data_IF_714519313430
#
_entry.id   IF_714519313430
#
_cell.length_a   1.000
_cell.length_b   1.000
_cell.length_c   1.000
_cell.angle_alpha   90.00
_cell.angle_beta   90.00
_cell.angle_gamma   90.00
#
_symmetry.space_group_name_H-M   'P 1'
#
loop_
_entity.id
_entity.type
_entity.pdbx_description
1 polymer ?
#
# COMPACT_ATOMS: atom_id res chain seq x y z
N UNK A 1 -20.56 21.99 -3.40
CA UNK A 1 -20.55 20.46 -2.93
C UNK A 1 -19.55 20.32 -2.25
N UNK A 2 -19.37 20.24 -1.08
CA UNK A 2 -18.51 20.25 0.33
C UNK A 2 -18.09 18.89 -0.07
N UNK A 3 -16.87 18.47 -0.92
CA UNK A 3 -16.31 17.35 -0.52
C UNK A 3 -16.09 16.76 0.82
N UNK A 4 -17.03 16.24 1.80
CA UNK A 4 -17.17 15.30 3.16
C UNK A 4 -16.47 14.47 2.91
N UNK A 5 -15.10 14.35 2.89
CA UNK A 5 -13.97 13.20 2.80
C UNK A 5 -14.49 12.53 4.32
N UNK A 6 -15.04 10.94 4.35
CA UNK A 6 -15.52 10.08 5.18
C UNK A 6 -14.46 9.50 5.81
N UNK A 7 -13.79 9.36 6.93
CA UNK A 7 -12.93 7.80 6.89
C UNK A 7 -13.37 7.74 8.38
N UNK A 8 -12.84 6.23 8.12
CA UNK A 8 -12.78 5.28 9.12
C UNK A 8 -14.47 4.44 9.17
N UNK A 9 -15.10 4.71 8.85
CA UNK A 9 -16.70 4.17 8.88
C UNK A 9 -17.10 2.77 7.91
N UNK A 10 -17.34 1.50 8.16
CA UNK A 10 -17.81 0.90 6.90
C UNK A 10 -18.83 1.43 6.47
N UNK A 11 -19.72 2.77 6.79
CA UNK A 11 -21.13 3.34 5.94
C UNK A 11 -20.88 4.27 5.87
N UNK A 12 -19.69 4.24 5.15
CA UNK A 12 -18.92 6.06 4.29
C UNK A 12 -18.46 5.56 3.43
N UNK A 13 -18.44 3.96 2.96
CA UNK A 13 -17.32 3.73 1.85
C UNK A 13 -17.64 4.55 0.86
N UNK A 14 -15.84 4.95 -0.13
CA UNK A 14 -16.00 5.88 -1.56
C UNK A 14 -16.15 4.37 -2.05
N UNK A 15 -16.39 4.74 -3.29
CA UNK A 15 -16.74 3.91 -4.05
C UNK A 15 -15.57 3.17 -4.71
N UNK A 16 -15.77 1.61 -4.72
CA UNK A 16 -14.59 0.75 -4.57
C UNK A 16 -14.06 1.05 -6.18
N UNK A 17 -12.82 1.10 -6.75
CA UNK A 17 -12.29 0.95 -8.14
C UNK A 17 -12.64 2.27 -9.12
N UNK A 18 -13.17 3.41 -8.25
CA UNK A 18 -13.03 4.69 -9.16
C UNK A 18 -11.93 5.68 -8.71
N UNK A 19 -12.00 6.53 -9.93
CA UNK A 19 -10.72 7.49 -10.49
C UNK A 19 -11.42 8.78 -9.94
N UNK A 20 -10.61 9.30 -8.74
CA UNK A 20 -11.57 10.73 -7.91
C UNK A 20 -10.37 11.73 -8.24
N UNK A 21 -9.23 11.35 -9.38
CA UNK A 21 -8.67 12.39 -9.37
C UNK A 21 -8.91 13.51 -10.39
N UNK A 22 -10.10 13.46 -11.35
CA UNK A 22 -10.39 13.81 -12.06
C UNK A 22 -10.01 14.07 -13.28
N UNK A 23 -9.31 13.36 -13.48
CA UNK A 23 -8.08 13.27 -14.61
C UNK A 23 -8.01 11.42 -15.18
N UNK A 24 -6.96 10.80 -15.96
CA UNK A 24 -6.83 9.81 -16.50
C UNK A 24 -5.24 9.73 -15.94
N UNK A 25 -4.73 10.68 -16.10
CA UNK A 25 -3.14 10.64 -15.90
C UNK A 25 -2.62 10.61 -14.91
N UNK A 26 -2.06 9.61 -14.08
CA UNK A 26 -1.31 8.99 -13.19
C UNK A 26 -0.45 10.32 -12.49
N UNK A 27 0.08 10.60 -11.73
CA UNK A 27 1.20 11.63 -11.11
C UNK A 27 1.54 11.16 -9.76
N UNK A 28 3.55 11.42 -9.55
CA UNK A 28 3.99 11.24 -8.15
C UNK A 28 2.80 12.20 -7.14
N UNK A 29 2.85 11.55 -6.18
CA UNK A 29 2.07 11.99 -4.99
C UNK A 29 0.48 11.64 -4.58
N UNK A 30 -0.42 11.28 -6.07
CA UNK A 30 -1.40 10.64 -6.05
C UNK A 30 -1.65 9.65 -5.09
N UNK A 31 -2.65 9.87 -4.31
CA UNK A 31 -3.48 8.69 -3.38
C UNK A 31 -4.06 7.89 -3.93
N UNK A 32 -3.91 7.08 -3.26
CA UNK A 32 -4.19 5.23 -3.95
C UNK A 32 -5.47 4.74 -2.61
N UNK A 33 -6.52 4.20 -2.38
CA UNK A 33 -6.89 3.24 -1.70
C UNK A 33 -7.27 1.80 -2.09
N UNK A 34 -6.70 0.83 -1.62
CA UNK A 34 -6.73 -0.56 -1.51
C UNK A 34 -7.91 -1.29 -0.78
N UNK A 35 -9.31 -1.48 -1.45
CA UNK A 35 -10.09 -1.92 -0.68
C UNK A 35 -9.90 -3.39 -0.61
N UNK A 36 -10.08 -3.88 1.02
CA UNK A 36 -9.64 -5.65 0.94
C UNK A 36 -11.77 -5.53 1.68
N UNK A 37 -11.93 -6.80 1.83
CA UNK A 37 -13.50 -7.50 2.08
C UNK A 37 -14.10 -6.41 3.46
N UNK A 38 -13.41 -6.10 4.26
CA UNK A 38 -13.53 -5.45 5.30
C UNK A 38 -12.34 -4.11 5.77
N UNK A 39 -11.27 -3.94 5.06
CA UNK A 39 -10.18 -3.50 5.38
C UNK A 39 -10.12 -2.30 4.59
N UNK A 40 -9.06 -1.23 4.22
CA UNK A 40 -8.95 -0.45 3.24
C UNK A 40 -7.35 0.03 4.54
N UNK A 41 -6.36 -0.01 2.78
CA UNK A 41 -5.12 0.20 2.93
C UNK A 41 -5.07 1.53 2.26
N UNK A 42 -4.08 2.66 2.66
CA UNK A 42 -3.45 3.93 1.77
C UNK A 42 -2.07 3.98 1.70
N UNK A 43 -2.05 3.99 0.32
CA UNK A 43 -1.31 4.52 -0.91
C UNK A 43 -0.62 5.85 -1.23
N UNK A 44 0.48 6.14 -1.80
CA UNK A 44 0.91 7.48 -2.33
C UNK A 44 1.11 6.59 -3.69
N UNK A 45 1.44 7.05 -4.57
CA UNK A 45 2.09 7.09 -5.65
C UNK A 45 3.87 8.10 -5.88
N UNK A 46 4.51 6.85 -5.51
CA UNK A 46 5.96 7.29 -5.18
C UNK A 46 6.64 8.20 -7.03
N UNK A 47 6.54 7.12 -7.68
CA UNK A 47 7.08 7.40 -8.66
C UNK A 47 6.22 6.98 -9.97
N UNK A 48 5.93 7.59 -11.35
CA UNK A 48 5.24 6.89 -12.31
C UNK A 48 6.17 7.01 -13.19
N UNK A 49 7.00 5.66 -13.62
CA UNK A 49 7.43 5.00 -14.46
C UNK A 49 6.79 4.93 -16.10
N UNK A 50 5.47 4.80 -16.21
CA UNK A 50 4.93 5.26 -16.93
C UNK A 50 3.40 5.15 -16.71
N UNK A 51 2.29 5.57 -17.35
CA UNK A 51 0.72 5.14 -17.03
C UNK A 51 0.07 4.08 -17.25
N UNK A 52 0.89 2.69 -17.32
CA UNK A 52 0.50 1.52 -16.78
C UNK A 52 1.17 0.90 -16.07
N UNK A 53 2.64 1.48 -15.54
CA UNK A 53 3.60 1.13 -14.06
C UNK A 53 3.83 2.17 -12.91
N UNK A 54 3.85 2.19 -11.85
CA UNK A 54 3.90 2.66 -11.11
C UNK A 54 5.08 2.28 -9.82
N UNK A 55 5.21 2.86 -8.81
CA UNK A 55 5.95 2.55 -7.77
C UNK A 55 4.92 3.25 -6.83
N UNK A 56 4.79 2.72 -5.83
CA UNK A 56 3.40 2.68 -4.45
C UNK A 56 4.49 2.94 -3.52
N UNK A 57 3.78 3.83 -2.50
CA UNK A 57 4.50 3.14 -0.84
C UNK A 57 2.99 3.56 -0.29
N UNK A 58 3.02 2.47 0.77
CA UNK A 58 2.18 3.22 1.86
C UNK A 58 2.42 4.42 3.03
N UNK A 59 1.31 5.01 3.41
CA UNK A 59 1.37 5.84 4.18
C UNK A 59 1.84 5.36 5.94
N UNK A 60 2.38 5.81 6.40
CA UNK A 60 2.57 5.64 8.25
C UNK A 60 1.25 6.22 8.17
N UNK A 61 0.36 5.69 9.31
CA UNK A 61 -0.94 6.12 9.73
C UNK A 61 -1.50 6.02 11.27
N UNK A 62 -1.42 6.82 12.34
CA UNK A 62 -1.98 7.18 13.50
C UNK A 62 -3.16 7.29 13.25
N UNK A 63 -4.26 6.98 14.52
CA UNK A 63 -5.73 7.80 14.38
C UNK A 63 -5.10 9.20 15.15
N UNK A 64 -6.36 9.95 14.90
CA UNK A 64 -6.31 11.52 15.40
C UNK A 64 -7.08 11.16 16.44
N UNK A 65 -6.43 11.33 17.65
CA UNK A 65 -6.49 11.01 19.02
C UNK A 65 -7.42 12.49 19.71
N UNK A 66 -6.99 14.00 18.45
CA UNK A 66 -8.27 15.51 18.78
C UNK A 66 -9.48 15.60 18.30
N UNK A 67 -9.62 14.34 18.09
CA UNK A 67 -10.95 13.90 17.45
C UNK A 67 -11.72 12.80 17.35
N UNK A 68 -12.02 12.69 18.55
CA UNK A 68 -13.09 11.49 18.92
C UNK A 68 -14.29 11.62 18.39
N UNK A 69 -14.50 10.79 17.43
CA UNK A 69 -15.98 10.48 16.59
C UNK A 69 -17.28 9.41 16.78
N UNK A 70 -16.42 8.76 18.09
CA UNK A 70 -16.99 7.95 19.51
C UNK A 70 -17.27 6.67 18.08
N UNK A 71 -17.31 5.20 19.06
CA UNK A 71 -17.09 3.53 18.65
C UNK A 71 -17.78 3.83 16.64
N UNK A 72 -16.62 3.46 16.29
CA UNK A 72 -16.30 3.10 14.62
C UNK A 72 -16.26 4.06 13.86
N UNK A 73 -15.80 5.66 14.10
CA UNK A 73 -15.32 6.11 13.45
C UNK A 73 -14.34 6.98 14.03
N UNK A 74 -13.41 6.78 13.17
CA UNK A 74 -11.66 7.20 13.87
C UNK A 74 -11.25 8.13 11.93
N UNK A 75 -10.95 9.05 12.72
CA UNK A 75 -10.15 10.30 12.08
C UNK A 75 -8.73 9.90 12.01
N UNK A 76 -8.08 9.17 10.72
CA UNK A 76 -7.03 9.01 10.30
C UNK A 76 -5.56 10.51 10.07
N UNK A 77 -4.76 9.86 10.27
CA UNK A 77 -3.49 10.78 9.78
C UNK A 77 -2.91 10.38 9.10
N UNK A 78 -2.16 10.44 8.34
CA UNK A 78 -1.30 9.89 6.82
C UNK A 78 0.36 10.86 7.32
N UNK A 79 1.10 9.83 7.02
CA UNK A 79 2.69 10.63 6.90
C UNK A 79 3.72 9.76 5.80
N UNK A 80 4.39 10.31 5.33
CA UNK A 80 4.57 10.20 4.27
C UNK A 80 6.41 9.56 4.58
N UNK A 81 7.09 9.93 5.91
CA UNK A 81 7.75 9.28 6.19
C UNK A 81 8.09 8.72 7.93
N UNK A 82 8.55 8.05 8.33
CA UNK A 82 9.01 7.65 9.80
C UNK A 82 8.94 8.65 10.45
N UNK A 83 9.69 9.61 10.46
CA UNK A 83 10.40 11.23 11.24
C UNK A 83 9.05 11.30 11.57
N UNK A 84 8.08 12.15 10.40
CA UNK A 84 7.03 12.66 10.74
C UNK A 84 5.91 12.45 11.70
N UNK A 85 6.06 11.16 11.63
CA UNK A 85 4.70 9.70 12.56
C UNK A 85 5.55 10.00 13.65
N UNK A 86 6.73 10.22 13.83
CA UNK A 86 7.20 9.82 15.12
C UNK A 86 7.46 10.88 15.82
N UNK A 87 7.65 12.19 15.25
CA UNK A 87 7.49 13.17 15.76
C UNK A 87 6.20 13.65 16.02
N UNK A 88 5.26 13.49 15.50
CA UNK A 88 3.77 13.58 15.79
C UNK A 88 3.31 13.16 17.11
N UNK A 89 4.07 11.66 17.20
CA UNK A 89 3.63 10.74 18.02
C UNK A 89 4.25 11.19 19.92
N UNK A 90 5.68 11.92 19.51
CA UNK A 90 5.77 12.28 20.84
C UNK A 90 4.79 13.69 21.28
N UNK A 91 4.22 14.04 20.57
CA UNK A 91 3.04 15.04 21.19
C UNK A 91 2.08 14.76 21.83
N UNK A 92 1.60 13.31 21.52
CA UNK A 92 0.51 13.00 22.04
C UNK A 92 0.92 12.13 23.66
N UNK A 93 -0.41 11.79 23.73
CA UNK A 93 -0.43 10.59 25.25
C UNK A 93 0.28 9.45 25.21
N UNK A 94 1.65 8.57 25.66
CA UNK A 94 2.05 7.66 25.94
C UNK A 94 1.30 6.34 25.74
N UNK A 95 0.60 6.50 26.42
CA UNK A 95 -0.86 5.28 26.61
C UNK A 95 -1.92 5.04 25.33
N UNK A 96 -1.80 5.93 24.08
CA UNK A 96 -2.45 5.83 22.91
C UNK A 96 -1.75 4.61 21.78
N UNK A 97 -2.74 3.25 21.77
CA UNK A 97 -2.12 2.12 21.25
C UNK A 97 -2.17 3.13 19.43
N UNK A 98 -0.74 2.95 18.68
CA UNK A 98 -0.35 2.89 17.79
C UNK A 98 -0.79 2.07 16.78
N UNK A 99 -1.18 2.18 15.43
CA UNK A 99 -0.98 1.05 14.23
C UNK A 99 0.62 1.42 13.82
N UNK A 100 1.42 0.73 13.84
CA UNK A 100 2.81 0.66 13.27
C UNK A 100 2.30 -0.59 11.66
N UNK A 101 2.37 0.48 10.88
CA UNK A 101 3.34 0.03 9.93
C UNK A 101 4.15 0.08 9.41
N UNK A 102 5.50 -1.15 9.39
CA UNK A 102 6.77 -0.92 9.29
C UNK A 102 7.40 0.29 8.44
N UNK A 103 8.58 0.42 7.83
CA UNK A 103 8.91 0.58 7.02
C UNK A 103 8.38 0.61 5.49
N UNK A 104 7.40 1.04 4.97
CA UNK A 104 6.68 0.92 3.67
C UNK A 104 8.17 0.47 2.46
N UNK A 105 8.51 -0.10 2.16
CA UNK A 105 9.43 -0.47 0.98
C UNK A 105 8.17 -0.02 -0.05
N UNK A 106 8.98 0.58 -1.24
CA UNK A 106 8.02 0.68 -2.61
C UNK A 106 8.08 -0.31 -3.08
N UNK A 107 6.57 -0.97 -3.57
CA UNK A 107 6.18 -2.11 -4.40
C UNK A 107 5.92 -1.37 -5.73
N UNK A 108 6.43 -1.98 -7.02
CA UNK A 108 5.86 -1.76 -8.21
C UNK A 108 4.51 -2.26 -8.66
N UNK A 109 3.70 -1.46 -9.19
CA UNK A 109 2.31 -1.67 -9.46
C UNK A 109 1.97 -1.57 -10.69
N UNK A 110 1.68 -2.90 -11.87
CA UNK A 110 1.91 -2.82 -13.44
C UNK A 110 0.20 -3.11 -13.26
N UNK A 111 -0.45 -2.42 -14.71
CA UNK A 111 -1.83 -2.51 -15.64
C UNK A 111 -1.44 -3.17 -16.47
N UNK A 112 -2.26 -4.76 -16.33
CA UNK A 112 -1.96 -5.70 -17.08
C UNK A 112 -3.16 -6.22 -17.46
N UNK A 113 -3.90 -6.35 -18.49
CA UNK A 113 -4.96 -7.05 -18.59
C UNK A 113 -6.07 -6.41 -18.40
N UNK A 114 -6.42 -5.33 -18.00
CA UNK A 114 -7.11 -3.68 -17.63
C UNK A 114 -7.01 -3.88 -16.46
N UNK A 115 -6.22 -4.85 -15.49
CA UNK A 115 -6.03 -5.20 -13.78
C UNK A 115 -4.80 -4.18 -13.74
N UNK A 116 -4.66 -3.91 -12.45
CA UNK A 116 -3.03 -3.62 -11.51
C UNK A 116 -2.99 -4.94 -10.65
N UNK A 117 -1.91 -5.55 -11.27
CA UNK A 117 -0.68 -6.46 -10.37
C UNK A 117 0.40 -5.92 -9.88
N UNK A 118 0.86 -6.73 -8.51
CA UNK A 118 2.17 -6.32 -8.29
C UNK A 118 2.91 -7.13 -9.01
N UNK A 119 4.46 -6.14 -9.31
CA UNK A 119 5.67 -6.73 -9.91
C UNK A 119 6.35 -6.93 -9.16
N UNK A 120 6.56 -8.27 -9.09
CA UNK A 120 7.98 -8.67 -8.05
C UNK A 120 8.81 -9.46 -8.61
N UNK A 121 10.35 -8.95 -8.39
CA UNK A 121 11.50 -9.32 -9.18
C UNK A 121 12.40 -9.78 -7.86
N UNK A 122 12.56 -11.65 -8.82
CA UNK A 122 13.36 -11.97 -8.03
C UNK A 122 14.70 -12.32 -8.79
N UNK A 123 15.92 -12.59 -8.16
CA UNK A 123 17.38 -13.03 -8.62
C UNK A 123 17.97 -13.49 -7.54
N UNK A 124 18.66 -14.07 -7.90
CA UNK A 124 19.73 -15.26 -6.76
C UNK A 124 20.35 -14.12 -5.40
N UNK A 125 20.56 -12.66 -5.47
CA UNK A 125 20.71 -11.68 -4.93
C UNK A 125 19.61 -11.73 -3.35
N UNK A 126 18.22 -11.26 -4.27
CA UNK A 126 17.27 -11.13 -3.41
C UNK A 126 16.78 -12.37 -2.28
N UNK A 127 17.04 -13.20 -3.69
CA UNK A 127 16.15 -14.55 -2.93
C UNK A 127 17.21 -15.01 -1.59
N UNK A 128 18.41 -14.39 -1.80
CA UNK A 128 19.42 -14.89 -0.56
C UNK A 128 19.20 -14.40 0.58
N UNK A 129 18.75 -12.85 0.21
CA UNK A 129 18.60 -11.93 0.92
C UNK A 129 17.47 -12.11 1.43
N UNK A 130 16.37 -12.55 1.21
CA UNK A 130 14.89 -13.01 2.02
C UNK A 130 15.29 -14.51 2.75
N UNK A 131 16.26 -15.34 2.22
CA UNK A 131 16.53 -16.31 3.15
C UNK A 131 17.26 -15.98 4.42
N UNK A 132 17.95 -14.94 4.25
CA UNK A 132 19.14 -14.64 5.11
C UNK A 132 17.85 -13.98 6.65
N UNK A 133 16.91 -13.28 6.00
CA UNK A 133 16.36 -12.42 6.88
C UNK A 133 15.43 -13.27 7.24
N UNK A 134 14.67 -13.77 6.77
CA UNK A 134 12.91 -14.64 7.00
C UNK A 134 13.06 -15.57 7.28
N UNK A 135 14.44 -16.39 6.86
CA UNK A 135 14.51 -18.08 7.19
C UNK A 135 13.76 -19.01 5.96
N UNK A 136 13.40 -18.26 4.76
CA UNK A 136 12.31 -19.12 3.66
C UNK A 136 12.03 -17.85 2.95
N UNK A 137 12.29 -18.78 1.68
CA UNK A 137 11.75 -17.81 0.23
C UNK A 137 10.81 -18.61 -0.87
N UNK A 138 9.31 -18.13 -0.72
CA UNK A 138 8.63 -18.48 -1.19
C UNK A 138 8.20 -19.06 -3.26
N UNK A 139 9.68 -17.83 -3.22
CA UNK A 139 10.06 -18.17 -4.84
C UNK A 139 10.91 -19.72 -5.18
N UNK A 140 10.07 -19.95 -6.49
CA UNK A 140 10.38 -21.31 -7.47
C UNK A 140 11.04 -21.11 -8.40
N UNK A 141 11.56 -21.39 -9.15
CA UNK A 141 12.13 -21.81 -10.56
C UNK A 141 11.33 -22.77 -11.83
N UNK A 142 10.43 -22.28 -12.64
CA UNK A 142 9.12 -23.48 -13.12
C UNK A 142 10.24 -23.91 -14.07
N UNK A 143 10.98 -23.73 -14.86
CA UNK A 143 11.70 -24.47 -15.75
C UNK A 143 13.33 -24.65 -15.75
N UNK A 144 13.56 -25.35 -16.72
CA UNK A 144 15.11 -24.98 -16.80
C UNK A 144 15.89 -23.25 -17.59
N UNK A 145 14.76 -22.97 -18.16
CA UNK A 145 15.34 -21.34 -18.88
C UNK A 145 15.77 -20.66 -17.39
N UNK A 146 14.39 -20.94 -16.48
CA UNK A 146 14.05 -19.84 -15.28
C UNK A 146 15.66 -19.86 -14.38
N UNK A 147 15.60 -21.51 -14.57
CA UNK A 147 17.08 -22.19 -13.62
C UNK A 147 18.15 -21.18 -14.25
N UNK A 148 18.47 -21.28 -15.32
CA UNK A 148 19.35 -20.81 -16.20
C UNK A 148 19.57 -19.38 -15.67
N UNK A 149 18.69 -18.58 -16.03
CA UNK A 149 18.48 -17.14 -15.74
C UNK A 149 19.10 -16.70 -14.18
N UNK A 150 18.43 -17.50 -13.01
CA UNK A 150 18.60 -17.69 -12.07
C UNK A 150 19.96 -17.73 -11.47
N UNK A 151 21.01 -19.00 -12.18
CA UNK A 151 22.19 -19.24 -11.67
C UNK A 151 22.70 -18.01 -12.18
N UNK A 152 22.59 -17.27 -13.33
CA UNK A 152 23.72 -16.38 -14.17
C UNK A 152 23.16 -15.12 -13.04
N UNK A 153 22.43 -15.05 -11.89
CA UNK A 153 21.57 -13.59 -11.16
C UNK A 153 21.31 -12.68 -12.11
N UNK A 154 20.50 -12.96 -13.33
CA UNK A 154 19.38 -12.37 -13.96
C UNK A 154 17.97 -12.38 -13.58
N UNK A 155 17.58 -11.13 -13.60
CA UNK A 155 15.99 -11.06 -12.83
C UNK A 155 15.00 -11.86 -13.66
N UNK A 156 14.42 -12.33 -12.43
CA UNK A 156 13.09 -13.76 -13.12
C UNK A 156 11.98 -12.57 -12.43
N UNK A 157 11.07 -11.91 -13.38
CA UNK A 157 9.45 -11.07 -13.12
C UNK A 157 8.68 -11.73 -12.91
N UNK A 158 8.04 -12.09 -11.72
CA UNK A 158 6.18 -12.67 -11.41
C UNK A 158 5.58 -11.09 -10.89
N UNK A 159 4.40 -11.43 -11.78
CA UNK A 159 3.49 -10.82 -11.31
C UNK A 159 1.71 -11.46 -10.48
N UNK A 160 1.43 -10.71 -9.50
CA UNK A 160 0.49 -11.04 -8.99
C UNK A 160 -0.72 -10.47 -8.72
N UNK A 161 -1.97 -10.56 -9.00
CA UNK A 161 -3.27 -9.64 -8.52
C UNK A 161 -3.21 -8.86 -7.11
N UNK A 162 -3.61 -8.10 -7.22
CA UNK A 162 -3.48 -7.25 -5.95
C UNK A 162 -4.64 -7.52 -5.34
N UNK A 163 -4.35 -8.09 -3.78
CA UNK A 163 -6.00 -8.89 -3.03
C UNK A 163 -7.00 -7.72 -2.80
N UNK A 164 -6.98 -6.57 -3.32
CA UNK A 164 -8.02 -5.86 -3.61
C UNK A 164 -8.24 -5.08 -4.64
N UNK A 165 -9.80 -4.00 -4.64
CA UNK A 165 -9.93 -3.43 -5.60
C UNK A 165 -8.92 -1.75 -4.95
N UNK A 166 -8.81 -1.11 -6.13
CA UNK A 166 -8.16 -0.05 -5.40
C UNK A 166 -8.87 1.63 -6.21
N UNK A 167 -8.51 2.36 -5.65
CA UNK A 167 -9.28 3.75 -6.31
C UNK A 167 -7.87 4.97 -6.51
N UNK A 168 -8.57 5.55 -6.99
CA UNK A 168 -7.34 6.70 -7.56
C UNK A 168 -7.97 8.16 -6.72
N UNK A 169 -7.42 8.71 -6.09
CA UNK A 169 -7.09 10.11 -5.72
C UNK A 169 -8.25 10.50 -4.49
N UNK A 170 -7.71 9.39 -3.95
CA UNK A 170 -8.97 9.11 -2.35
C UNK A 170 -7.87 8.48 -1.50
N UNK A 171 -7.56 8.79 -0.09
CA UNK A 171 -6.76 8.57 1.12
C UNK A 171 -7.81 8.08 1.81
N UNK A 172 -8.38 6.71 2.60
CA UNK A 172 -8.81 6.74 3.38
C UNK A 172 -8.21 5.18 3.74
N UNK A 173 -8.72 4.93 4.78
CA UNK A 173 -8.14 3.60 5.36
C UNK A 173 -8.94 3.48 6.74
N UNK A 174 -9.04 1.59 7.25
CA UNK A 174 -10.09 1.53 7.70
C UNK A 174 -9.08 0.01 7.99
N UNK A 175 -9.80 -0.24 9.84
CA UNK A 175 -8.84 -1.34 10.37
C UNK A 175 -10.46 -2.12 10.90
N UNK A 176 -10.33 -3.53 10.39
CA UNK A 176 -11.54 -3.85 11.10
C UNK A 176 -11.02 -4.80 12.82
N UNK A 177 -11.29 -4.47 13.85
CA UNK A 177 -10.56 -5.12 15.05
C UNK A 177 -11.42 -6.23 15.41
N UNK A 178 -12.67 -6.43 15.03
CA UNK A 178 -13.50 -7.69 14.95
C UNK A 178 -13.17 -8.77 14.18
N UNK A 179 -12.25 -9.24 13.42
CA UNK A 179 -11.75 -10.48 12.34
C UNK A 179 -10.61 -10.65 12.79
#
# INVERSE_FOLDING_TARGET
MSNKKWYGSVNNRIDEGKNYLGRDELKAGDDITMYYYSDRECYYIDEVISQKEIKVKRYYICADHSKSLGYGHQEWLYFKTLKEHNDYIKTINPRTKFIYCGEPEATTWVKRYGKWQEKIIYNKAIVDYIMKRDGYCLFKVKNEKEQKMFDEGKDIIRYKDLNGKISFGVRDYYYDWEF
#
